data_IF_264527273081
#
_entry.id   IF_264527273081
#
_cell.length_a   1.000
_cell.length_b   1.000
_cell.length_c   1.000
_cell.angle_alpha   90.00
_cell.angle_beta   90.00
_cell.angle_gamma   90.00
#
_symmetry.space_group_name_H-M   'P 1'
#
loop_
_entity.id
_entity.type
_entity.pdbx_description
1 polymer ?
#
# COMPACT_ATOMS: atom_id res chain seq x y z
N UNK A 1 40.32 -53.82 33.08
CA UNK A 1 39.84 -52.70 33.27
C UNK A 1 40.95 -51.74 32.04
N UNK A 2 40.23 -51.26 31.24
CA UNK A 2 41.22 -49.99 30.09
C UNK A 2 39.55 -48.46 30.57
N UNK A 3 39.49 -47.90 31.27
CA UNK A 3 38.95 -46.60 30.86
C UNK A 3 39.56 -45.93 29.85
N UNK A 4 38.90 -44.84 29.37
CA UNK A 4 40.24 -43.92 28.20
C UNK A 4 41.10 -43.32 29.03
N UNK A 5 42.04 -43.30 28.60
CA UNK A 5 43.32 -42.93 29.53
C UNK A 5 43.53 -41.67 29.62
N UNK A 6 43.72 -41.37 31.27
CA UNK A 6 43.66 -40.34 31.93
C UNK A 6 44.78 -39.13 31.50
N UNK A 7 45.53 -39.63 30.81
CA UNK A 7 46.32 -38.78 30.52
C UNK A 7 46.60 -37.19 29.61
N UNK A 8 45.55 -36.85 29.27
CA UNK A 8 45.00 -35.55 28.73
C UNK A 8 43.78 -35.03 29.17
N UNK A 9 44.26 -33.80 30.00
CA UNK A 9 44.03 -33.10 30.81
C UNK A 9 43.45 -32.74 31.86
N UNK A 10 44.50 -33.11 33.07
CA UNK A 10 44.41 -32.56 34.77
C UNK A 10 44.51 -30.83 34.60
N UNK A 11 43.57 -30.63 34.71
CA UNK A 11 43.66 -28.94 34.97
C UNK A 11 43.89 -28.70 36.69
N UNK A 12 45.14 -28.25 36.80
CA UNK A 12 44.93 -27.35 38.38
C UNK A 12 43.97 -26.30 38.74
N UNK A 13 43.58 -26.35 39.79
CA UNK A 13 42.79 -25.77 40.63
C UNK A 13 42.67 -24.68 41.41
N UNK A 14 43.87 -24.40 41.84
CA UNK A 14 44.66 -23.32 42.49
C UNK A 14 45.34 -22.06 42.48
N UNK A 15 44.55 -21.20 41.81
CA UNK A 15 44.37 -19.83 41.95
C UNK A 15 43.91 -19.18 41.02
N UNK A 16 43.06 -18.22 41.90
CA UNK A 16 42.34 -16.69 41.47
C UNK A 16 41.38 -16.46 42.95
N UNK A 17 42.04 -15.15 43.74
CA UNK A 17 41.52 -14.55 44.50
C UNK A 17 40.30 -13.94 44.06
N UNK A 18 38.83 -13.95 44.19
CA UNK A 18 37.96 -12.96 43.74
C UNK A 18 37.45 -11.77 44.56
N UNK A 19 38.34 -10.51 44.28
CA UNK A 19 38.03 -9.07 44.93
C UNK A 19 36.45 -8.54 44.61
N UNK A 20 35.69 -8.68 45.88
CA UNK A 20 34.05 -8.38 45.68
C UNK A 20 34.26 -6.78 46.06
N UNK A 21 33.78 -5.87 45.01
CA UNK A 21 33.96 -4.32 44.60
C UNK A 21 32.61 -4.04 44.92
N UNK A 22 31.87 -3.84 45.99
CA UNK A 22 30.69 -2.76 46.60
C UNK A 22 30.54 -1.90 45.68
N UNK A 23 29.18 -1.82 45.33
CA UNK A 23 29.44 -0.25 44.66
C UNK A 23 27.77 0.20 45.15
N UNK A 24 27.26 0.73 45.87
CA UNK A 24 26.18 0.78 46.57
C UNK A 24 25.57 2.64 45.51
N UNK A 25 24.32 1.89 44.86
CA UNK A 25 23.49 2.04 43.70
C UNK A 25 22.30 2.20 44.46
N UNK A 26 21.04 3.48 43.85
CA UNK A 26 19.82 3.39 44.89
C UNK A 26 18.82 2.46 43.73
N UNK A 27 18.07 1.65 44.82
CA UNK A 27 17.25 0.95 44.30
C UNK A 27 15.78 0.98 43.07
N UNK A 28 16.60 0.38 42.12
CA UNK A 28 15.86 0.54 40.52
C UNK A 28 14.95 -0.86 40.63
N UNK A 29 14.02 -1.18 40.86
CA UNK A 29 13.36 -2.33 41.42
C UNK A 29 12.34 -2.43 39.99
N UNK A 30 13.18 -2.87 39.07
CA UNK A 30 12.74 -3.94 37.75
C UNK A 30 11.66 -4.59 38.12
N UNK A 31 10.56 -4.38 37.50
CA UNK A 31 9.49 -5.74 38.01
C UNK A 31 9.52 -6.67 36.16
N UNK A 32 9.77 -7.16 36.75
CA UNK A 32 10.46 -8.09 35.72
C UNK A 32 8.20 -8.81 34.77
N UNK A 33 8.41 -9.17 33.98
CA UNK A 33 7.75 -9.26 33.25
C UNK A 33 7.19 -10.93 33.66
N UNK A 34 6.69 -11.42 34.93
CA UNK A 34 6.37 -12.49 35.81
C UNK A 34 6.49 -14.00 35.20
N UNK A 35 5.50 -13.79 33.55
CA UNK A 35 5.33 -14.80 32.91
C UNK A 35 6.96 -15.61 32.27
N UNK A 36 7.39 -14.68 32.03
CA UNK A 36 9.23 -15.28 32.24
C UNK A 36 9.46 -16.18 33.04
N UNK A 37 9.54 -15.46 34.17
CA UNK A 37 10.44 -16.14 35.27
C UNK A 37 9.75 -17.30 36.09
N UNK A 38 7.95 -17.34 36.02
CA UNK A 38 7.46 -18.62 36.34
C UNK A 38 7.82 -19.34 35.42
N UNK A 39 8.05 -19.37 34.08
CA UNK A 39 8.51 -20.78 32.97
C UNK A 39 10.01 -21.16 33.42
N UNK A 40 10.86 -20.43 34.25
CA UNK A 40 12.17 -20.70 34.45
C UNK A 40 12.03 -21.40 35.41
N UNK A 41 11.58 -21.17 36.41
CA UNK A 41 11.60 -21.76 38.15
C UNK A 41 11.23 -23.20 37.36
N UNK A 42 10.10 -23.73 36.52
CA UNK A 42 9.52 -25.03 36.37
C UNK A 42 10.88 -25.53 35.52
N UNK A 43 11.44 -25.38 35.27
CA UNK A 43 12.83 -25.81 34.36
C UNK A 43 13.85 -26.23 35.17
N UNK A 44 14.40 -25.28 36.29
CA UNK A 44 15.19 -25.95 37.50
C UNK A 44 14.93 -26.65 38.28
N UNK A 45 13.82 -27.46 37.99
CA UNK A 45 13.34 -28.88 38.63
C UNK A 45 12.71 -29.41 37.53
N UNK A 46 12.62 -29.80 36.63
CA UNK A 46 12.38 -30.58 35.42
C UNK A 46 12.75 -32.13 35.60
N UNK A 47 12.16 -33.30 36.12
CA UNK A 47 12.56 -34.17 36.01
C UNK A 47 11.78 -34.88 35.35
N UNK A 48 11.34 -34.71 33.94
CA UNK A 48 10.12 -35.39 33.30
C UNK A 48 10.45 -36.39 31.66
N UNK A 49 11.97 -35.80 31.35
CA UNK A 49 12.66 -36.65 30.68
C UNK A 49 13.03 -38.29 30.44
N UNK A 50 13.24 -39.39 30.05
CA UNK A 50 14.07 -40.28 30.47
C UNK A 50 15.14 -40.20 30.72
N UNK A 51 16.07 -39.05 30.12
CA UNK A 51 17.34 -38.88 29.83
C UNK A 51 17.94 -37.56 30.92
N UNK A 52 18.26 -38.06 31.99
CA UNK A 52 18.57 -37.18 33.59
C UNK A 52 19.68 -36.01 32.43
N UNK A 53 20.26 -36.13 31.61
CA UNK A 53 21.30 -35.34 31.15
C UNK A 53 20.41 -34.24 30.33
N UNK A 54 19.45 -34.75 29.47
CA UNK A 54 18.22 -33.53 29.25
C UNK A 54 17.63 -32.81 30.24
N UNK A 55 17.01 -33.92 31.63
CA UNK A 55 17.13 -33.30 32.73
C UNK A 55 17.54 -31.94 33.50
N UNK A 56 18.88 -31.76 33.86
CA UNK A 56 20.02 -31.00 34.18
C UNK A 56 20.13 -29.91 33.36
N UNK A 57 19.78 -29.49 31.93
CA UNK A 57 20.26 -28.79 30.85
C UNK A 57 19.21 -28.02 30.22
N UNK A 58 18.21 -28.44 31.02
CA UNK A 58 17.01 -28.44 30.43
C UNK A 58 16.53 -26.51 30.26
N UNK A 59 16.93 -26.02 30.88
CA UNK A 59 17.09 -24.66 31.27
C UNK A 59 18.33 -23.44 30.17
N UNK A 60 19.51 -24.16 30.12
CA UNK A 60 19.89 -24.26 28.97
C UNK A 60 19.78 -24.37 27.45
N UNK A 61 19.30 -25.44 27.54
CA UNK A 61 18.14 -26.06 26.21
C UNK A 61 17.12 -24.77 25.65
N UNK A 62 16.33 -24.58 27.22
CA UNK A 62 15.56 -23.52 26.54
C UNK A 62 15.95 -22.21 26.07
N UNK A 63 17.39 -22.14 26.43
CA UNK A 63 17.83 -20.71 26.05
C UNK A 63 19.09 -21.28 24.34
N UNK A 64 19.33 -22.05 24.31
CA UNK A 64 19.93 -22.94 23.27
C UNK A 64 18.52 -22.66 21.91
N UNK A 65 17.40 -23.37 22.62
CA UNK A 65 16.16 -23.26 21.18
C UNK A 65 15.48 -21.74 21.23
N UNK A 66 16.46 -20.50 21.28
CA UNK A 66 15.83 -19.28 21.86
C UNK A 66 16.66 -18.52 20.91
N UNK A 67 18.12 -18.55 20.99
CA UNK A 67 19.40 -17.66 20.73
C UNK A 67 18.89 -17.26 19.03
N UNK A 68 18.56 -18.09 18.47
CA UNK A 68 18.03 -17.49 17.12
C UNK A 68 16.58 -16.69 16.49
N UNK A 69 16.35 -16.22 17.95
CA UNK A 69 14.88 -15.56 17.90
C UNK A 69 15.27 -14.49 19.05
N UNK A 70 16.14 -14.28 19.53
CA UNK A 70 16.68 -13.13 20.70
C UNK A 70 16.74 -11.75 20.03
N UNK A 71 16.32 -10.41 20.06
CA UNK A 71 16.61 -9.73 19.28
C UNK A 71 18.29 -9.51 19.78
N UNK A 72 18.97 -8.67 19.30
CA UNK A 72 20.32 -7.54 20.09
C UNK A 72 20.19 -7.55 21.37
N UNK A 73 21.36 -8.17 22.20
CA UNK A 73 21.57 -7.65 23.50
C UNK A 73 22.03 -6.62 23.62
N UNK A 74 21.64 -5.87 24.78
CA UNK A 74 22.34 -4.17 24.98
C UNK A 74 24.30 -4.52 25.56
N UNK A 75 24.08 -5.59 26.23
CA UNK A 75 25.14 -6.00 26.82
C UNK A 75 25.48 -7.67 26.43
N UNK A 76 26.82 -7.97 26.00
CA UNK A 76 26.95 -9.12 25.49
C UNK A 76 28.20 -9.53 26.31
N UNK A 77 28.98 -9.23 27.09
CA UNK A 77 29.40 -9.99 28.05
C UNK A 77 28.50 -10.37 29.43
N UNK A 78 27.36 -9.63 29.78
CA UNK A 78 26.58 -10.47 30.41
C UNK A 78 25.96 -10.97 29.75
N UNK A 79 25.49 -11.18 28.61
CA UNK A 79 24.93 -12.72 28.23
C UNK A 79 25.82 -14.05 28.17
N UNK A 80 27.22 -13.34 27.76
CA UNK A 80 28.32 -14.58 28.08
C UNK A 80 28.34 -15.25 29.53
N UNK A 81 28.44 -14.34 30.83
CA UNK A 81 28.60 -14.46 31.74
C UNK A 81 27.63 -15.41 32.22
N UNK A 82 26.48 -14.79 31.67
CA UNK A 82 24.46 -15.89 32.06
C UNK A 82 25.08 -16.88 31.33
N UNK A 83 25.21 -17.31 30.21
CA UNK A 83 25.55 -18.32 29.12
C UNK A 83 26.77 -19.79 30.33
N UNK A 84 28.36 -18.40 30.86
CA UNK A 84 29.06 -19.12 31.29
C UNK A 84 28.54 -20.05 32.85
N UNK A 85 27.68 -19.04 33.42
CA UNK A 85 27.08 -20.05 35.04
C UNK A 85 26.21 -20.90 34.92
N UNK A 86 25.45 -20.60 33.35
CA UNK A 86 24.61 -21.88 33.16
C UNK A 86 24.73 -23.45 32.88
N UNK A 87 26.83 -23.25 31.96
CA UNK A 87 27.76 -24.26 31.31
C UNK A 87 27.75 -25.05 32.96
N UNK A 88 28.56 -24.06 34.19
CA UNK A 88 28.88 -24.01 35.03
C UNK A 88 27.47 -24.88 36.12
N UNK A 89 26.10 -24.17 36.26
CA UNK A 89 25.62 -24.77 36.58
C UNK A 89 24.93 -26.74 36.53
N UNK A 90 25.30 -26.64 35.03
CA UNK A 90 25.12 -27.97 34.41
C UNK A 90 25.95 -29.31 35.03
N UNK A 91 27.46 -28.46 35.52
CA UNK A 91 28.45 -28.90 36.09
C UNK A 91 28.10 -29.75 37.44
N UNK A 92 27.64 -28.92 38.20
CA UNK A 92 27.29 -28.65 39.72
C UNK A 92 25.82 -29.63 39.67
N UNK A 93 24.68 -29.68 38.99
CA UNK A 93 23.80 -30.22 39.01
C UNK A 93 24.34 -31.67 38.52
N UNK A 94 25.24 -31.84 37.49
CA UNK A 94 25.58 -33.25 37.05
C UNK A 94 26.11 -33.95 38.39
N UNK A 95 27.35 -33.31 39.22
CA UNK A 95 27.90 -33.81 40.56
C UNK A 95 27.24 -34.68 41.19
N UNK A 96 25.74 -34.64 40.93
CA UNK A 96 24.93 -34.89 41.88
C UNK A 96 24.41 -36.90 41.34
N UNK A 97 24.64 -36.72 40.16
CA UNK A 97 24.04 -37.29 39.05
C UNK A 97 24.91 -39.13 39.20
N UNK A 98 25.04 -40.39 39.24
CA UNK A 98 25.83 -41.14 38.53
C UNK A 98 26.38 -41.80 38.00
N UNK A 99 26.56 -40.06 37.38
CA UNK A 99 27.07 -40.17 35.96
C UNK A 99 28.69 -39.96 36.37
N UNK A 100 29.63 -40.73 35.18
CA UNK A 100 31.01 -39.84 35.28
C UNK A 100 31.26 -38.95 34.60
N UNK A 101 31.87 -38.22 35.93
CA UNK A 101 32.56 -36.29 35.39
C UNK A 101 33.01 -36.11 34.11
N UNK A 102 33.78 -37.07 33.74
CA UNK A 102 33.97 -36.67 32.05
C UNK A 102 33.05 -36.84 30.78
N UNK A 103 31.90 -37.77 31.43
CA UNK A 103 30.86 -37.64 30.51
C UNK A 103 29.98 -35.97 30.76
N UNK A 104 29.85 -35.60 31.59
CA UNK A 104 28.97 -34.17 32.61
C UNK A 104 29.73 -32.78 31.93
N UNK A 105 31.24 -33.00 31.81
CA UNK A 105 32.54 -32.31 31.30
C UNK A 105 32.37 -32.79 29.54
N UNK A 106 31.71 -33.53 28.61
CA UNK A 106 31.04 -33.68 27.28
C UNK A 106 29.94 -33.13 27.05
N UNK A 107 29.38 -33.06 28.17
CA UNK A 107 27.90 -32.65 27.99
C UNK A 107 28.43 -31.07 28.06
N UNK A 108 28.90 -30.66 28.84
CA UNK A 108 29.11 -29.13 28.71
C UNK A 108 29.98 -28.41 27.71
N UNK A 109 30.81 -29.00 27.28
CA UNK A 109 31.86 -29.13 25.57
C UNK A 109 30.70 -28.61 25.14
N UNK A 110 29.74 -30.07 24.92
CA UNK A 110 28.46 -29.94 23.33
C UNK A 110 28.03 -28.52 23.76
N UNK A 111 27.41 -27.65 24.55
CA UNK A 111 26.59 -27.18 24.90
C UNK A 111 27.18 -25.55 24.55
N UNK A 112 28.65 -25.71 25.01
CA UNK A 112 29.75 -24.61 24.36
C UNK A 112 29.64 -24.37 22.92
N UNK A 113 30.38 -25.25 22.26
CA UNK A 113 30.68 -25.57 20.73
C UNK A 113 28.92 -25.05 19.99
N UNK A 114 28.00 -25.97 20.55
CA UNK A 114 26.52 -25.73 19.79
C UNK A 114 25.77 -24.01 19.77
N UNK A 115 26.19 -23.70 21.05
CA UNK A 115 25.48 -21.91 21.16
C UNK A 115 26.31 -21.20 20.70
N UNK A 116 27.73 -21.37 20.40
CA UNK A 116 28.82 -20.37 20.03
C UNK A 116 28.38 -20.33 18.29
N UNK A 117 28.24 -21.83 17.72
CA UNK A 117 27.85 -21.74 16.20
C UNK A 117 26.89 -21.16 16.04
N UNK A 118 25.59 -21.17 17.23
CA UNK A 118 24.35 -20.83 17.11
C UNK A 118 24.04 -19.13 16.67
N UNK A 119 24.82 -18.46 18.33
CA UNK A 119 25.34 -17.31 18.46
C UNK A 119 25.50 -16.52 17.11
N UNK A 120 27.19 -17.25 16.55
CA UNK A 120 27.87 -16.55 15.37
C UNK A 120 27.05 -16.46 14.37
N UNK A 121 25.73 -17.36 14.12
CA UNK A 121 24.90 -17.05 12.79
C UNK A 121 24.08 -16.21 13.00
N UNK A 122 23.71 -15.41 14.19
CA UNK A 122 22.42 -14.85 14.69
C UNK A 122 23.16 -13.08 13.98
N UNK A 123 22.43 -12.71 13.38
CA UNK A 123 22.18 -11.09 12.67
C UNK A 123 23.12 -10.45 14.07
N UNK A 124 23.02 -10.54 15.22
CA UNK A 124 23.90 -9.50 15.72
C UNK A 124 25.47 -10.37 16.35
N UNK A 125 25.05 -11.37 16.77
CA UNK A 125 26.56 -12.30 16.93
C UNK A 125 27.88 -11.79 16.11
N UNK A 126 28.17 -11.87 14.80
CA UNK A 126 28.31 -11.52 13.90
C UNK A 126 29.00 -10.03 14.14
N UNK A 127 27.97 -9.05 13.33
CA UNK A 127 28.48 -7.74 14.28
C UNK A 127 29.04 -7.42 15.45
N UNK A 128 28.55 -7.63 16.47
CA UNK A 128 29.32 -7.36 17.95
C UNK A 128 31.02 -8.67 17.86
N UNK A 129 31.20 -9.46 17.08
CA UNK A 129 32.17 -10.30 17.08
C UNK A 129 32.64 -11.23 17.99
N UNK A 130 31.56 -12.35 18.24
CA UNK A 130 31.37 -12.85 19.06
C UNK A 130 32.49 -13.91 19.15
N UNK A 131 33.16 -14.37 17.48
CA UNK A 131 34.28 -14.98 16.98
C UNK A 131 35.00 -14.72 18.29
N UNK A 132 35.57 -13.67 18.31
CA UNK A 132 36.76 -13.16 18.90
C UNK A 132 37.05 -13.89 20.45
N UNK A 133 35.55 -14.11 20.90
CA UNK A 133 35.78 -14.40 22.40
C UNK A 133 34.50 -15.59 22.56
N UNK A 134 34.69 -16.77 21.99
CA UNK A 134 33.36 -17.76 21.82
C UNK A 134 33.58 -18.88 23.40
N UNK A 135 32.36 -19.20 24.12
CA UNK A 135 32.62 -19.94 25.53
C UNK A 135 33.41 -20.64 25.20
N UNK A 136 33.65 -22.02 24.20
CA UNK A 136 34.61 -22.86 23.84
C UNK A 136 35.75 -22.10 24.03
N UNK A 137 36.37 -21.43 23.58
CA UNK A 137 37.61 -20.37 24.30
C UNK A 137 37.97 -20.51 25.51
N UNK A 138 36.80 -19.85 25.97
CA UNK A 138 37.27 -18.96 27.18
C UNK A 138 36.63 -20.48 28.17
N UNK A 139 36.09 -21.51 28.14
CA UNK A 139 35.52 -22.05 29.18
C UNK A 139 37.25 -23.35 28.84
N UNK A 140 37.29 -24.13 27.86
CA UNK A 140 38.25 -25.12 27.10
C UNK A 140 39.65 -24.55 26.33
N UNK A 141 39.66 -23.19 26.54
CA UNK A 141 41.08 -23.31 25.67
C UNK A 141 40.97 -23.33 24.18
N UNK A 142 40.36 -23.57 23.48
CA UNK A 142 39.50 -24.68 22.27
C UNK A 142 39.02 -23.17 21.27
N UNK A 143 39.39 -23.64 20.09
CA UNK A 143 39.17 -22.99 18.87
C UNK A 143 38.44 -24.06 17.87
N UNK A 144 38.70 -24.89 17.57
CA UNK A 144 37.92 -25.88 16.46
C UNK A 144 36.82 -26.78 16.80
N UNK A 145 35.91 -25.98 17.53
CA UNK A 145 34.90 -27.28 18.40
C UNK A 145 33.59 -27.62 17.04
N UNK A 146 33.64 -27.10 15.54
CA UNK A 146 33.07 -28.04 15.15
C UNK A 146 33.60 -29.24 14.57
N UNK A 147 34.87 -29.67 14.72
CA UNK A 147 34.98 -30.97 14.52
C UNK A 147 35.14 -31.74 15.94
N UNK A 148 35.24 -31.24 16.64
CA UNK A 148 35.53 -32.02 18.12
C UNK A 148 34.05 -32.69 18.77
N UNK A 149 33.08 -31.71 18.02
CA UNK A 149 31.91 -32.50 17.95
C UNK A 149 31.79 -33.33 17.45
N UNK A 150 31.58 -34.01 16.40
CA UNK A 150 31.85 -35.24 15.78
C UNK A 150 32.59 -35.88 16.13
N UNK A 151 34.10 -35.92 16.35
CA UNK A 151 34.95 -36.41 17.45
C UNK A 151 34.28 -36.88 18.74
N UNK A 152 33.68 -36.23 19.36
CA UNK A 152 32.93 -36.80 20.42
C UNK A 152 31.74 -37.77 20.15
N UNK A 153 31.12 -37.19 19.62
CA UNK A 153 29.56 -37.84 19.05
C UNK A 153 29.95 -39.52 18.26
N UNK A 154 31.23 -39.39 17.61
CA UNK A 154 31.68 -41.01 16.94
C UNK A 154 32.34 -41.67 18.20
N UNK A 155 32.98 -41.22 19.08
CA UNK A 155 33.31 -41.96 20.68
C UNK A 155 31.98 -42.52 20.98
N UNK A 156 31.20 -41.65 21.02
CA UNK A 156 29.87 -42.23 22.05
C UNK A 156 29.51 -43.11 21.30
N UNK A 157 29.38 -42.95 19.73
CA UNK A 157 28.53 -44.31 19.31
C UNK A 157 29.37 -45.37 19.16
N UNK A 158 30.42 -45.29 19.69
CA UNK A 158 31.26 -46.29 19.50
C UNK A 158 31.11 -47.04 20.93
N UNK A 159 30.06 -46.91 22.12
CA UNK A 159 29.99 -47.57 23.30
C UNK A 159 28.46 -46.50 23.57
N UNK A 160 27.23 -46.83 22.90
CA UNK A 160 25.76 -46.66 22.66
C UNK A 160 25.36 -47.14 24.08
N UNK A 161 25.38 -48.34 24.88
CA UNK A 161 24.86 -48.86 25.77
C UNK A 161 25.13 -47.75 27.33
N UNK A 162 26.38 -47.32 27.21
CA UNK A 162 27.05 -46.54 28.61
C UNK A 162 26.37 -44.86 27.64
N UNK A 163 26.56 -44.88 26.94
CA UNK A 163 26.35 -43.25 26.46
C UNK A 163 25.48 -43.09 25.83
N UNK A 164 24.39 -43.84 25.81
CA UNK A 164 22.88 -43.32 25.11
C UNK A 164 22.26 -41.70 25.01
N UNK A 165 22.19 -41.64 26.26
CA UNK A 165 21.58 -40.12 26.96
C UNK A 165 22.65 -39.16 26.58
N UNK A 166 23.91 -39.33 26.40
CA UNK A 166 24.73 -38.09 25.33
C UNK A 166 24.63 -38.29 24.20
N UNK A 167 24.19 -38.83 23.69
CA UNK A 167 24.00 -39.64 22.21
C UNK A 167 22.99 -38.75 21.61
N UNK A 168 21.70 -38.86 22.54
CA UNK A 168 20.61 -38.71 22.19
C UNK A 168 20.55 -36.96 22.43
N UNK A 169 21.36 -35.82 23.39
CA UNK A 169 21.24 -34.96 23.29
C UNK A 169 22.33 -34.48 22.02
N UNK A 170 23.38 -35.14 21.78
CA UNK A 170 23.72 -34.51 20.76
C UNK A 170 22.86 -34.80 19.40
N UNK A 171 21.70 -36.20 19.34
CA UNK A 171 20.90 -36.33 18.02
C UNK A 171 19.89 -34.59 18.14
N UNK A 172 20.01 -34.74 19.37
CA UNK A 172 19.11 -32.95 19.84
C UNK A 172 19.37 -31.98 19.27
N UNK A 173 21.10 -31.73 19.40
CA UNK A 173 21.56 -30.74 18.89
C UNK A 173 21.21 -30.73 17.45
N UNK A 174 21.50 -31.46 16.21
CA UNK A 174 21.65 -31.56 15.22
C UNK A 174 20.41 -31.44 14.62
N UNK A 175 19.10 -31.96 15.58
CA UNK A 175 17.51 -31.68 15.08
C UNK A 175 17.31 -30.02 15.33
N UNK A 176 17.66 -29.06 16.17
CA UNK A 176 18.23 -27.57 16.71
C UNK A 176 18.59 -27.30 15.49
N UNK A 177 20.09 -27.43 14.77
CA UNK A 177 20.20 -27.31 13.59
C UNK A 177 21.44 -27.12 13.47
N UNK A 178 22.27 -27.30 14.49
CA UNK A 178 23.83 -27.34 14.44
C UNK A 178 23.79 -28.61 13.41
N UNK A 179 25.27 -27.53 12.84
CA UNK A 179 25.87 -28.27 11.63
C UNK A 179 27.66 -28.68 11.43
N UNK A 180 28.53 -27.67 12.41
CA UNK A 180 29.57 -27.81 12.17
C UNK A 180 30.18 -27.78 11.04
N UNK A 181 31.62 -28.80 11.18
CA UNK A 181 32.46 -28.75 9.79
C UNK A 181 31.76 -29.00 8.68
N UNK A 182 30.26 -29.42 9.20
CA UNK A 182 29.40 -29.92 7.66
C UNK A 182 28.84 -28.87 6.53
N UNK A 183 28.79 -27.53 7.23
CA UNK A 183 28.05 -26.41 7.69
C UNK A 183 28.30 -26.04 5.75
N UNK A 184 29.42 -25.82 5.23
CA UNK A 184 29.64 -25.00 3.59
C UNK A 184 29.65 -26.07 2.64
N UNK A 185 29.59 -27.28 2.94
CA UNK A 185 29.65 -28.20 1.99
C UNK A 185 29.43 -29.76 2.05
N UNK A 186 29.01 -30.11 3.24
CA UNK A 186 28.85 -31.17 4.31
C UNK A 186 26.64 -31.96 4.30
N UNK A 187 26.46 -31.23 3.45
CA UNK A 187 25.03 -31.54 4.25
C UNK A 187 24.35 -32.97 3.69
N UNK A 188 24.73 -33.36 2.73
CA UNK A 188 24.77 -34.78 2.52
C UNK A 188 25.11 -35.59 3.87
N UNK A 189 26.68 -35.54 4.15
CA UNK A 189 27.61 -36.34 5.42
C UNK A 189 26.63 -36.03 6.63
N UNK A 190 26.45 -34.83 6.68
CA UNK A 190 25.36 -34.57 8.27
C UNK A 190 24.45 -35.19 7.83
N UNK A 191 23.59 -35.00 6.92
CA UNK A 191 21.71 -36.04 7.03
C UNK A 191 22.62 -37.87 7.38
N UNK A 192 23.43 -38.57 6.51
CA UNK A 192 23.79 -39.64 6.83
C UNK A 192 24.27 -40.00 7.99
N UNK A 193 25.04 -39.41 9.09
CA UNK A 193 25.43 -39.45 10.02
C UNK A 193 24.40 -39.18 11.16
N UNK A 194 23.84 -37.93 10.69
CA UNK A 194 22.43 -37.84 11.54
C UNK A 194 21.02 -39.28 11.31
N UNK A 195 21.23 -39.85 10.67
CA UNK A 195 20.34 -40.95 10.17
C UNK A 195 20.70 -42.27 11.03
N UNK A 196 22.46 -42.34 10.76
CA UNK A 196 23.20 -43.48 11.39
C UNK A 196 23.08 -43.39 12.91
N UNK A 197 23.02 -41.98 13.65
CA UNK A 197 22.42 -41.30 14.75
C UNK A 197 21.22 -42.24 15.22
N UNK A 198 20.32 -42.09 14.35
CA UNK A 198 18.72 -42.27 14.71
C UNK A 198 18.66 -44.14 14.87
N UNK A 199 19.52 -44.34 14.15
CA UNK A 199 19.21 -45.81 13.89
C UNK A 199 19.86 -46.74 14.83
N UNK A 200 21.00 -46.03 15.72
CA UNK A 200 21.49 -46.15 17.09
C UNK A 200 20.61 -46.10 18.01
N UNK A 201 20.11 -44.82 18.17
CA UNK A 201 19.09 -44.68 19.25
C UNK A 201 17.91 -45.33 18.97
N UNK A 202 17.61 -45.47 17.93
CA UNK A 202 15.89 -46.34 17.89
C UNK A 202 15.91 -48.12 18.28
N UNK A 203 17.26 -48.37 18.29
CA UNK A 203 17.90 -50.05 18.45
C UNK A 203 18.02 -49.68 20.43
N UNK A 204 18.88 -48.88 21.17
CA UNK A 204 18.92 -49.04 22.34
C UNK A 204 17.42 -48.73 23.16
N UNK A 205 16.78 -47.12 22.82
CA UNK A 205 15.81 -46.82 23.13
C UNK A 205 14.46 -46.41 22.13
N UNK A 206 13.81 -47.69 22.37
CA UNK A 206 12.07 -47.50 21.41
C UNK A 206 11.93 -46.12 21.71
N UNK A 207 11.19 -45.51 20.76
CA UNK A 207 10.65 -44.58 20.83
C UNK A 207 9.30 -45.10 21.77
N UNK A 208 9.14 -44.96 23.06
CA UNK A 208 8.38 -45.12 24.27
C UNK A 208 7.24 -44.29 23.42
N UNK A 209 5.99 -44.70 22.92
CA UNK A 209 4.66 -44.15 22.26
C UNK A 209 4.45 -42.73 22.57
N UNK A 210 5.01 -41.57 22.44
CA UNK A 210 4.87 -40.39 22.49
C UNK A 210 3.75 -40.00 21.86
N UNK A 211 2.21 -40.84 22.70
CA UNK A 211 0.90 -40.09 22.17
C UNK A 211 0.69 -38.83 23.00
N UNK A 212 1.54 -37.79 22.01
CA UNK A 212 1.06 -36.38 22.36
C UNK A 212 -0.42 -36.46 22.28
N UNK A 213 -1.37 -36.90 22.38
CA UNK A 213 -3.18 -36.17 23.02
C UNK A 213 -2.90 -34.93 23.78
N UNK A 214 -1.91 -34.28 23.69
CA UNK A 214 -2.08 -32.93 23.85
C UNK A 214 -2.70 -32.40 23.24
N UNK A 215 -4.69 -32.68 23.40
CA UNK A 215 -5.81 -32.17 22.81
C UNK A 215 -5.28 -30.76 23.51
N UNK A 216 -4.12 -29.81 23.46
CA UNK A 216 -4.22 -28.48 23.21
C UNK A 216 -5.73 -27.69 22.72
N UNK A 217 -6.26 -26.93 23.95
CA UNK A 217 -7.43 -26.24 23.77
C UNK A 217 -7.06 -25.10 22.83
N UNK A 218 -6.33 -25.02 21.45
CA UNK A 218 -6.55 -24.34 20.82
C UNK A 218 -7.56 -23.04 20.72
N UNK A 219 -7.38 -22.11 21.41
CA UNK A 219 -8.15 -21.16 21.29
C UNK A 219 -8.70 -20.86 19.88
N UNK A 220 -10.13 -21.02 19.93
CA UNK A 220 -11.12 -21.14 18.32
C UNK A 220 -10.49 -19.99 18.13
N UNK A 221 -9.77 -19.77 16.87
CA UNK A 221 -9.18 -19.10 16.20
C UNK A 221 -10.38 -18.91 15.30
N UNK A 222 -10.87 -17.35 14.56
CA UNK A 222 -12.06 -17.23 14.11
C UNK A 222 -11.25 -17.34 12.31
N UNK A 223 -11.81 -18.46 11.76
CA UNK A 223 -11.14 -18.70 10.68
C UNK A 223 -12.07 -17.51 10.27
N UNK A 224 -11.39 -16.99 8.34
CA UNK A 224 -11.38 -15.68 8.58
C UNK A 224 -12.95 -15.97 7.27
N UNK A 225 -13.75 -15.26 7.52
CA UNK A 225 -15.36 -15.69 6.94
C UNK A 225 -15.00 -15.73 5.56
N UNK A 226 -15.22 -16.92 5.15
CA UNK A 226 -15.04 -17.13 3.19
C UNK A 226 -15.76 -16.06 2.41
N UNK A 227 -15.45 -15.57 1.16
CA UNK A 227 -15.64 -15.17 0.06
C UNK A 227 -17.48 -14.27 0.53
N UNK A 228 -18.30 -15.23 0.36
CA UNK A 228 -19.84 -15.41 0.09
C UNK A 228 -20.43 -13.88 0.60
N UNK A 229 -19.85 -13.03 1.86
CA UNK A 229 -20.62 -11.80 1.87
C UNK A 229 -20.16 -10.92 0.72
N UNK A 230 -19.08 -10.84 -0.39
CA UNK A 230 -19.13 -9.99 -1.55
C UNK A 230 -20.08 -10.40 -2.28
N UNK A 231 -20.50 -11.37 -2.77
CA UNK A 231 -21.82 -12.01 -3.71
C UNK A 231 -22.69 -11.56 -3.01
N UNK A 232 -23.31 -11.21 -1.31
CA UNK A 232 -24.52 -10.75 -1.04
C UNK A 232 -24.11 -9.23 -0.97
N UNK A 233 -23.13 -8.55 -1.24
CA UNK A 233 -23.28 -7.04 -1.51
C UNK A 233 -23.10 -6.65 -2.47
N UNK A 234 -22.41 -7.46 -3.57
CA UNK A 234 -23.01 -7.18 -5.08
C UNK A 234 -24.51 -7.15 -5.81
N UNK A 235 -24.93 -8.06 -5.35
CA UNK A 235 -26.67 -8.21 -5.09
C UNK A 235 -27.30 -7.16 -4.49
N UNK A 236 -26.61 -6.86 -3.65
CA UNK A 236 -27.75 -5.83 -2.96
C UNK A 236 -27.40 -4.28 -3.37
N UNK A 237 -25.87 -4.09 -4.24
CA UNK A 237 -25.61 -2.61 -5.02
C UNK A 237 -26.45 -3.09 -6.41
N UNK A 238 -26.35 -4.44 -7.22
CA UNK A 238 -27.40 -3.93 -8.56
C UNK A 238 -28.90 -4.52 -8.29
N UNK A 239 -29.60 -4.80 -7.00
CA UNK A 239 -30.71 -4.30 -7.04
C UNK A 239 -31.28 -2.91 -6.45
N UNK A 240 -30.51 -1.91 -5.87
CA UNK A 240 -30.55 -0.66 -5.64
C UNK A 240 -30.63 0.05 -6.87
N UNK A 241 -29.49 -0.01 -7.67
CA UNK A 241 -29.26 0.63 -9.40
C UNK A 241 -30.36 -0.07 -10.15
N UNK A 242 -30.89 -1.36 -9.80
CA UNK A 242 -31.97 -1.52 -11.02
C UNK A 242 -33.57 -0.81 -10.20
N UNK A 243 -33.36 -0.81 -9.17
CA UNK A 243 -34.93 -0.14 -8.53
C UNK A 243 -34.75 1.49 -8.51
N UNK A 244 -33.30 2.28 -9.01
CA UNK A 244 -33.17 3.45 -9.10
C UNK A 244 -33.65 3.92 -10.57
N UNK A 245 -33.29 2.92 -11.74
CA UNK A 245 -33.72 2.80 -13.35
C UNK A 245 -34.92 2.96 -13.46
N UNK A 246 -35.84 1.70 -12.75
CA UNK A 246 -37.01 1.92 -12.45
C UNK A 246 -38.04 3.19 -12.10
N UNK A 247 -37.65 3.33 -10.86
CA UNK A 247 -38.35 4.55 -10.34
C UNK A 247 -37.99 5.72 -11.29
N UNK A 248 -36.99 5.94 -11.69
CA UNK A 248 -36.62 7.40 -12.89
C UNK A 248 -37.01 7.07 -13.87
N UNK A 249 -37.49 5.80 -14.62
CA UNK A 249 -38.24 5.31 -15.88
C UNK A 249 -39.83 5.82 -15.43
N UNK A 250 -40.05 5.29 -14.39
CA UNK A 250 -41.65 5.58 -14.43
C UNK A 250 -42.09 6.75 -14.09
N UNK A 251 -40.95 7.55 -13.07
CA UNK A 251 -41.24 9.54 -12.62
C UNK A 251 -41.35 9.58 -14.36
N UNK A 252 -40.51 9.36 -15.38
CA UNK A 252 -40.30 9.99 -16.53
C UNK A 252 -41.60 9.87 -17.39
N UNK A 253 -42.09 7.95 -17.32
CA UNK A 253 -42.91 8.24 -17.89
C UNK A 253 -44.61 8.84 -17.69
N UNK A 254 -44.78 8.60 -16.12
CA UNK A 254 -45.59 10.20 -15.64
C UNK A 254 -45.71 10.97 -15.93
N UNK A 255 -44.60 11.87 -16.03
CA UNK A 255 -44.98 13.06 -16.42
C UNK A 255 -44.40 13.57 -17.60
N UNK A 256 -43.82 12.78 -18.43
CA UNK A 256 -43.51 12.83 -20.25
C UNK A 256 -45.17 13.38 -20.17
N UNK A 257 -46.42 12.83 -19.89
CA UNK A 257 -47.64 14.11 -20.93
C UNK A 257 -47.66 15.33 -20.47
N UNK A 258 -47.19 15.83 -19.30
CA UNK A 258 -47.52 17.12 -19.02
C UNK A 258 -46.53 17.80 -19.13
N UNK A 259 -45.15 17.30 -19.52
CA UNK A 259 -43.83 17.42 -20.16
C UNK A 259 -43.87 18.17 -21.93
N UNK A 260 -44.61 17.20 -22.26
CA UNK A 260 -44.81 17.49 -24.02
C UNK A 260 -45.95 17.94 -24.28
N UNK A 261 -47.04 18.45 -23.31
CA UNK A 261 -48.15 18.82 -23.84
C UNK A 261 -47.83 20.45 -24.92
N UNK A 262 -46.91 21.22 -24.28
CA UNK A 262 -46.53 22.42 -24.69
C UNK A 262 -45.95 22.53 -26.27
N UNK A 263 -45.29 20.53 -26.60
CA UNK A 263 -43.93 20.63 -27.85
C UNK A 263 -45.57 19.81 -28.76
N UNK A 264 -46.56 18.92 -28.15
CA UNK A 264 -47.39 18.26 -29.16
C UNK A 264 -48.10 19.33 -29.84
N UNK A 265 -48.82 20.46 -29.39
CA UNK A 265 -49.18 21.08 -30.12
C UNK A 265 -48.50 22.47 -31.11
N UNK A 266 -46.92 22.26 -31.45
CA UNK A 266 -46.22 22.81 -32.12
C UNK A 266 -46.27 22.49 -33.39
N UNK A 267 -47.12 21.17 -34.05
CA UNK A 267 -47.75 21.16 -35.29
C UNK A 267 -48.48 21.80 -35.75
N UNK A 268 -49.69 22.07 -34.90
CA UNK A 268 -51.00 22.55 -35.15
C UNK A 268 -50.23 24.10 -35.21
N UNK A 269 -49.76 24.74 -34.13
CA UNK A 269 -49.43 25.95 -34.58
C UNK A 269 -48.52 26.40 -35.84
N UNK A 270 -47.93 25.94 -36.32
CA UNK A 270 -46.76 25.64 -37.30
C UNK A 270 -47.47 25.95 -38.52
N UNK A 271 -48.59 24.83 -38.76
CA UNK A 271 -49.66 24.63 -39.36
C UNK A 271 -50.64 26.19 -39.75
N UNK A 272 -50.82 26.53 -38.46
CA UNK A 272 -51.31 27.60 -38.99
C UNK A 272 -50.63 28.75 -39.35
N UNK A 273 -49.79 29.23 -38.83
CA UNK A 273 -48.62 30.21 -39.24
C UNK A 273 -48.34 29.50 -41.09
N UNK A 274 -48.08 28.40 -41.53
CA UNK A 274 -47.71 28.42 -42.52
C UNK A 274 -49.01 28.64 -43.30
N UNK A 275 -49.79 27.99 -43.08
CA UNK A 275 -51.48 28.47 -43.94
C UNK A 275 -52.13 30.18 -43.81
N UNK A 276 -51.41 30.80 -42.46
CA UNK A 276 -51.95 32.28 -42.47
C UNK A 276 -51.05 33.04 -43.77
N UNK A 277 -50.11 32.65 -44.99
CA UNK A 277 -49.68 33.15 -46.11
C UNK A 277 -48.39 34.22 -45.41
N UNK A 278 -48.15 34.48 -44.04
CA UNK A 278 -47.18 35.57 -43.61
C UNK A 278 -45.91 35.03 -43.45
N UNK A 279 -45.03 35.36 -44.38
CA UNK A 279 -43.52 34.99 -44.12
C UNK A 279 -42.83 36.35 -43.28
N UNK A 280 -43.12 36.08 -42.42
CA UNK A 280 -42.39 37.03 -40.90
C UNK A 280 -41.16 36.30 -40.44
N UNK A 281 -39.82 36.37 -40.98
CA UNK A 281 -38.56 36.18 -40.46
C UNK A 281 -38.85 35.65 -39.10
N UNK A 282 -38.30 35.13 -38.24
CA UNK A 282 -38.44 34.28 -36.88
C UNK A 282 -37.10 35.07 -36.30
N UNK A 283 -36.45 36.02 -35.94
CA UNK A 283 -35.72 37.06 -35.61
C UNK A 283 -35.46 36.93 -33.97
N UNK A 284 -34.78 35.43 -33.91
CA UNK A 284 -34.48 35.20 -32.09
C UNK A 284 -33.29 36.08 -31.45
N UNK A 285 -33.60 36.93 -31.13
CA UNK A 285 -32.93 37.80 -30.49
C UNK A 285 -32.74 37.31 -29.06
N UNK A 286 -31.82 37.27 -28.37
CA UNK A 286 -31.73 36.40 -27.30
C UNK A 286 -31.43 37.15 -26.25
N UNK A 287 -32.58 37.27 -24.82
CA UNK A 287 -32.55 38.22 -24.07
C UNK A 287 -31.91 37.71 -22.68
N UNK A 288 -31.41 38.49 -22.01
CA UNK A 288 -30.65 38.51 -20.58
C UNK A 288 -31.24 37.64 -20.00
N UNK A 289 -32.40 37.17 -19.60
CA UNK A 289 -33.24 36.05 -18.89
C UNK A 289 -33.22 34.60 -19.81
N UNK A 290 -33.00 34.69 -20.69
CA UNK A 290 -32.19 33.42 -21.19
C UNK A 290 -31.32 32.50 -20.91
N UNK A 291 -30.15 33.53 -20.16
CA UNK A 291 -28.67 32.93 -20.03
C UNK A 291 -29.35 32.47 -18.25
N UNK A 292 -30.12 33.12 -17.57
CA UNK A 292 -30.58 32.76 -16.30
C UNK A 292 -31.31 31.36 -16.32
N UNK A 293 -29.71 30.54 -16.04
CA UNK A 293 -30.24 29.27 -16.15
C UNK A 293 -30.91 28.72 -15.09
N UNK A 294 -32.25 27.85 -15.44
CA UNK A 294 -33.25 27.59 -14.26
C UNK A 294 -32.88 27.29 -13.28
N UNK A 295 -33.18 28.59 -12.19
CA UNK A 295 -33.02 28.76 -10.68
C UNK A 295 -34.45 29.29 -9.81
N UNK A 296 -35.70 28.83 -10.54
CA UNK A 296 -36.80 29.23 -9.73
C UNK A 296 -37.34 28.07 -9.22
N UNK A 297 -37.00 27.42 -8.09
CA UNK A 297 -37.44 26.84 -7.23
C UNK A 297 -39.14 26.28 -7.42
N UNK A 298 -39.58 25.87 -7.18
CA UNK A 298 -41.10 25.43 -6.86
C UNK A 298 -41.76 26.16 -6.10
N UNK A 299 -42.72 27.12 -6.36
CA UNK A 299 -43.95 27.62 -5.47
C UNK A 299 -45.06 27.26 -6.57
N UNK A 300 -46.45 26.61 -6.31
CA UNK A 300 -47.51 26.99 -7.41
C UNK A 300 -48.53 28.33 -6.46
N UNK A 301 -48.60 29.04 -6.98
CA UNK A 301 -49.99 29.84 -7.08
C UNK A 301 -49.82 31.04 -8.10
N UNK A 302 -50.09 30.87 -9.08
CA UNK A 302 -51.16 31.79 -10.09
C UNK A 302 -51.53 31.38 -11.67
N UNK A 303 -52.81 31.77 -12.17
CA UNK A 303 -53.71 31.80 -13.16
C UNK A 303 -52.69 32.18 -14.16
N UNK A 304 -52.45 31.85 -15.42
CA UNK A 304 -51.98 32.24 -17.05
C UNK A 304 -52.66 33.68 -16.94
N UNK A 305 -51.61 35.04 -17.22
CA UNK A 305 -52.54 35.99 -17.59
C UNK A 305 -52.39 35.86 -18.80
N UNK A 306 -53.48 36.85 -19.39
CA UNK A 306 -53.85 36.28 -21.24
C UNK A 306 -52.75 37.05 -21.76
N UNK A 307 -52.45 36.95 -23.25
CA UNK A 307 -51.50 37.66 -23.48
C UNK A 307 -52.47 38.44 -24.36
N UNK A 308 -51.69 39.96 -24.72
CA UNK A 308 -52.33 40.63 -25.14
C UNK A 308 -51.55 40.50 -26.69
N UNK A 309 -53.03 40.44 -27.26
CA UNK A 309 -53.61 40.72 -28.45
C UNK A 309 -52.90 42.09 -29.25
N UNK A 310 -52.41 42.19 -30.71
CA UNK A 310 -52.22 42.87 -32.04
C UNK A 310 -50.83 43.72 -31.72
N UNK A 311 -50.09 43.80 -32.87
CA UNK A 311 -48.75 44.65 -32.87
C UNK A 311 -48.55 45.64 -33.11
N UNK A 312 -47.62 46.52 -32.48
CA UNK A 312 -47.39 48.21 -32.89
C UNK A 312 -46.53 47.78 -33.66
N UNK A 313 -46.94 48.60 -35.09
CA UNK A 313 -46.31 48.97 -35.64
C UNK A 313 -44.84 49.86 -35.24
N UNK A 314 -43.69 49.92 -35.69
CA UNK A 314 -43.10 51.03 -35.69
C UNK A 314 -42.18 51.21 -36.42
N UNK A 315 -42.45 52.66 -37.07
CA UNK A 315 -41.85 53.36 -38.46
C UNK A 315 -40.38 53.73 -38.01
N UNK A 316 -39.71 53.22 -38.77
CA UNK A 316 -38.08 53.79 -39.20
C UNK A 316 -38.60 55.38 -40.10
N UNK A 317 -37.66 56.43 -39.42
CA UNK A 317 -37.31 57.94 -39.90
C UNK A 317 -36.00 57.90 -39.95
N UNK A 318 -35.24 58.10 -41.00
CA UNK A 318 -34.26 58.80 -41.66
C UNK A 318 -34.35 60.66 -41.30
N UNK A 319 -32.85 60.86 -40.62
CA UNK A 319 -32.61 62.16 -41.21
C UNK A 319 -31.10 62.39 -40.66
N UNK A 320 -30.84 62.96 -41.86
CA UNK A 320 -29.49 63.14 -42.50
C UNK A 320 -28.44 64.73 -41.71
N UNK A 321 -27.64 64.45 -41.18
CA UNK A 321 -26.86 65.65 -41.36
C UNK A 321 -25.47 65.74 -40.93
N UNK A 322 -24.18 65.51 -41.68
CA UNK A 322 -22.84 65.79 -41.52
C UNK A 322 -22.53 67.04 -41.92
N UNK A 323 -20.62 68.10 -40.98
CA UNK A 323 -19.81 66.63 -41.09
C UNK A 323 -19.29 67.26 -39.71
N UNK A 324 -18.01 66.91 -39.00
CA UNK A 324 -16.58 67.35 -39.60
C UNK A 324 -15.57 66.18 -39.35
N UNK A 325 -14.70 65.84 -39.94
CA UNK A 325 -13.01 65.20 -38.92
C UNK A 325 -12.72 65.71 -37.72
N UNK A 326 -12.09 64.48 -37.21
CA UNK A 326 -10.68 63.57 -37.71
C UNK A 326 -10.78 62.23 -36.73
N UNK A 327 -10.10 61.06 -36.86
CA UNK A 327 -8.86 60.69 -37.57
C UNK A 327 -8.96 59.41 -38.43
N UNK A 328 -7.95 58.83 -39.13
CA UNK A 328 -8.15 58.05 -39.37
C UNK A 328 -7.26 56.10 -39.01
N UNK A 329 -7.83 55.54 -38.91
CA UNK A 329 -6.71 54.32 -38.76
C UNK A 329 -6.84 53.23 -40.03
N UNK A 330 -6.35 53.09 -40.68
CA UNK A 330 -7.02 52.20 -42.03
C UNK A 330 -6.22 50.93 -41.74
N UNK A 331 -7.07 49.74 -42.28
CA UNK A 331 -6.69 48.35 -42.22
C UNK A 331 -7.12 47.57 -43.07
N UNK A 332 -6.29 47.49 -43.80
CA UNK A 332 -6.15 46.76 -45.45
C UNK A 332 -6.58 45.06 -45.22
N UNK A 333 -6.91 44.14 -45.55
CA UNK A 333 -7.36 43.02 -45.34
C UNK A 333 -6.21 42.05 -44.94
N UNK A 334 -6.13 41.73 -43.88
CA UNK A 334 -4.35 40.62 -43.63
C UNK A 334 -5.52 39.09 -43.63
N UNK A 335 -5.40 38.38 -44.00
CA UNK A 335 -6.28 36.87 -44.19
C UNK A 335 -5.92 35.93 -43.06
N UNK A 336 -5.52 36.27 -42.25
CA UNK A 336 -4.99 35.40 -40.63
C UNK A 336 -4.90 36.30 -39.49
N UNK A 337 -6.04 36.10 -38.88
CA UNK A 337 -5.76 36.73 -37.52
C UNK A 337 -6.62 36.10 -36.41
N UNK A 338 -5.86 35.96 -35.03
CA UNK A 338 -6.36 34.83 -33.97
C UNK A 338 -7.07 35.26 -33.36
N UNK A 339 -8.21 36.23 -33.60
CA UNK A 339 -8.97 37.14 -32.57
C UNK A 339 -10.29 37.47 -34.08
N UNK A 340 -11.43 37.03 -33.37
CA UNK A 340 -12.34 37.24 -34.34
C UNK A 340 -13.82 38.08 -33.43
N UNK A 341 -14.95 38.32 -33.51
CA UNK A 341 -16.22 38.78 -33.20
C UNK A 341 -16.96 38.27 -34.21
N UNK A 342 -17.85 37.55 -33.53
CA UNK A 342 -19.04 36.78 -34.52
C UNK A 342 -20.26 37.31 -34.27
N UNK A 343 -20.79 37.91 -34.99
CA UNK A 343 -22.32 39.16 -35.34
C UNK A 343 -23.47 38.42 -35.67
N UNK A 344 -23.38 37.33 -35.99
CA UNK A 344 -24.59 36.31 -36.35
C UNK A 344 -23.89 34.70 -37.10
N UNK A 345 -25.07 34.51 -37.25
CA UNK A 345 -25.40 32.95 -38.48
C UNK A 345 -26.26 32.95 -38.79
N UNK A 346 -26.07 32.43 -39.81
CA UNK A 346 -27.05 32.56 -41.17
C UNK A 346 -27.05 30.79 -41.78
N UNK A 347 -28.19 30.06 -41.95
CA UNK A 347 -28.44 29.13 -43.45
C UNK A 347 -27.64 29.07 -44.87
N UNK A 348 -28.12 30.72 -45.11
CA UNK A 348 -27.77 30.56 -46.14
C UNK A 348 -26.86 32.23 -46.75
N UNK A 349 -25.69 31.70 -47.38
CA UNK A 349 -25.25 33.24 -47.57
C UNK A 349 -25.83 34.32 -48.32
N UNK A 350 -26.34 34.35 -48.94
CA UNK A 350 -27.25 35.42 -49.52
C UNK A 350 -27.20 36.51 -48.18
N UNK A 351 -28.45 35.86 -47.52
CA UNK A 351 -29.34 36.26 -46.12
C UNK A 351 -27.52 36.87 -45.45
N UNK A 352 -26.67 36.41 -45.07
CA UNK A 352 -25.04 36.97 -44.45
C UNK A 352 -24.73 38.51 -45.57
N UNK A 353 -24.81 38.12 -46.45
CA UNK A 353 -24.61 39.23 -47.29
C UNK A 353 -25.50 40.71 -47.34
N UNK A 354 -27.07 40.08 -47.15
CA UNK A 354 -27.94 41.32 -47.26
C UNK A 354 -27.73 41.94 -45.72
N UNK A 355 -27.70 41.02 -44.42
CA UNK A 355 -27.07 41.15 -43.49
C UNK A 355 -26.02 42.31 -43.44
N UNK A 356 -24.69 42.21 -44.04
CA UNK A 356 -23.73 42.86 -43.94
C UNK A 356 -24.30 44.18 -44.44
N UNK A 357 -24.96 44.00 -45.56
CA UNK A 357 -25.83 45.46 -46.23
C UNK A 357 -26.38 46.44 -45.67
N UNK A 358 -27.01 46.06 -44.23
CA UNK A 358 -27.73 46.48 -43.53
C UNK A 358 -26.98 47.10 -42.35
N UNK A 359 -25.89 46.66 -41.85
CA UNK A 359 -25.10 46.81 -40.71
C UNK A 359 -24.66 48.71 -41.33
N UNK A 360 -24.29 49.59 -39.89
CA UNK A 360 -24.84 50.82 -39.69
C UNK A 360 -23.04 50.88 -40.68
N UNK A 361 -22.43 51.86 -41.53
CA UNK A 361 -21.06 51.81 -42.43
C UNK A 361 -20.09 52.11 -40.94
N UNK A 362 -18.94 51.49 -40.97
CA UNK A 362 -18.07 51.51 -39.92
C UNK A 362 -16.55 51.14 -40.49
N UNK A 363 -15.63 51.29 -39.29
CA UNK A 363 -13.95 50.98 -39.57
C UNK A 363 -14.15 49.32 -39.66
N UNK A 364 -14.79 48.89 -39.67
CA UNK A 364 -14.71 47.57 -39.70
C UNK A 364 -15.70 46.57 -40.50
N UNK A 365 -14.68 46.04 -41.31
CA UNK A 365 -15.26 45.24 -42.05
C UNK A 365 -15.92 43.91 -42.30
N UNK A 366 -17.09 43.55 -41.93
CA UNK A 366 -17.60 42.26 -41.56
C UNK A 366 -17.64 41.37 -42.95
N UNK A 367 -17.12 40.08 -42.85
CA UNK A 367 -17.22 39.07 -43.69
C UNK A 367 -17.84 38.11 -43.24
N UNK A 368 -19.01 37.53 -44.60
CA UNK A 368 -19.07 36.19 -44.37
C UNK A 368 -18.19 35.37 -44.42
N UNK A 369 -18.31 34.64 -43.73
CA UNK A 369 -17.36 32.78 -43.34
C UNK A 369 -17.99 31.88 -43.39
N UNK A 370 -17.70 30.89 -43.99
CA UNK A 370 -18.42 29.28 -44.53
C UNK A 370 -17.57 28.26 -43.33
N UNK A 371 -18.48 28.08 -42.52
CA UNK A 371 -18.27 26.67 -41.83
C UNK A 371 -19.12 25.79 -41.39
N UNK A 372 -18.54 24.53 -42.01
CA UNK A 372 -19.24 23.64 -42.32
C UNK A 372 -21.15 23.99 -42.84
N UNK A 373 -21.75 23.71 -42.35
CA UNK A 373 -23.45 23.89 -42.73
C UNK A 373 -23.82 25.23 -42.75
N UNK A 374 -23.23 26.26 -41.90
CA UNK A 374 -23.70 27.59 -41.75
C UNK A 374 -22.46 28.78 -42.14
N UNK A 375 -23.20 30.06 -42.53
CA UNK A 375 -22.24 30.96 -42.90
C UNK A 375 -22.47 32.29 -41.67
N UNK A 376 -21.08 32.24 -41.39
CA UNK A 376 -20.86 33.43 -40.16
C UNK A 376 -20.89 34.46 -40.27
N UNK A 377 -21.10 35.90 -39.77
CA UNK A 377 -20.89 36.93 -40.32
C UNK A 377 -19.74 37.47 -39.00
N UNK A 378 -18.65 37.83 -39.50
CA UNK A 378 -17.73 37.79 -38.43
C UNK A 378 -16.89 39.02 -38.66
N UNK A 379 -16.29 39.53 -37.83
CA UNK A 379 -14.94 40.99 -37.80
C UNK A 379 -13.78 40.17 -37.15
N UNK A 380 -12.57 40.59 -38.44
CA UNK A 380 -11.50 39.82 -37.55
C UNK A 380 -10.73 41.22 -36.67
N UNK A 381 -9.98 40.84 -36.18
CA UNK A 381 -9.20 41.55 -35.52
C UNK A 381 -7.17 41.17 -34.58
N UNK A 382 -6.59 41.51 -34.50
CA UNK A 382 -5.42 41.25 -34.19
C UNK A 382 -5.27 41.26 -32.61
N UNK A 383 -6.00 41.84 -31.59
CA UNK A 383 -5.92 41.74 -29.89
C UNK A 383 -7.61 41.75 -29.38
N UNK A 384 -7.12 41.06 -28.42
CA UNK A 384 -8.32 41.07 -27.72
C UNK A 384 -9.02 41.89 -27.46
N UNK A 385 -8.77 43.70 -26.63
CA UNK A 385 -8.99 44.64 -26.37
C UNK A 385 -9.66 45.52 -27.59
N UNK A 386 -9.13 45.16 -28.99
CA UNK A 386 -9.70 46.05 -30.24
C UNK A 386 -10.89 44.56 -30.08
N UNK A 387 -11.33 43.29 -29.69
CA UNK A 387 -12.36 42.58 -29.87
C UNK A 387 -13.48 43.03 -29.34
N UNK A 388 -13.13 43.45 -28.24
CA UNK A 388 -14.05 44.06 -26.92
C UNK A 388 -14.51 45.59 -27.21
N UNK A 389 -13.71 46.09 -27.53
CA UNK A 389 -13.73 47.46 -28.37
C UNK A 389 -14.86 47.64 -29.56
N UNK A 390 -14.52 46.41 -30.74
CA UNK A 390 -15.42 46.14 -31.47
C UNK A 390 -16.93 45.89 -31.36
N UNK A 391 -16.93 44.90 -30.59
CA UNK A 391 -17.99 43.89 -30.03
C UNK A 391 -18.75 45.38 -28.61
N UNK A 392 -18.61 46.22 -28.31
CA UNK A 392 -19.10 47.62 -27.94
C UNK A 392 -19.55 48.71 -28.67
N UNK A 393 -19.05 48.52 -29.40
CA UNK A 393 -19.15 49.84 -30.72
C UNK A 393 -20.52 48.93 -31.42
N UNK A 394 -20.97 47.67 -32.14
CA UNK A 394 -22.03 47.42 -32.86
C UNK A 394 -23.14 46.80 -31.61
N UNK A 395 -22.76 46.95 -30.33
CA UNK A 395 -24.03 46.41 -29.43
C UNK A 395 -24.48 48.31 -29.38
N UNK A 396 -23.62 49.19 -29.24
CA UNK A 396 -23.85 50.42 -29.13
C UNK A 396 -24.85 50.84 -30.07
N UNK A 397 -24.21 51.03 -31.64
CA UNK A 397 -24.74 52.09 -32.59
C UNK A 397 -25.82 50.52 -34.15
N UNK A 398 -25.43 49.30 -33.35
CA UNK A 398 -26.59 48.36 -34.27
C UNK A 398 -27.58 47.39 -33.08
N UNK A 399 -27.55 47.58 -31.90
CA UNK A 399 -28.09 46.80 -31.13
C UNK A 399 -27.31 45.33 -31.28
N UNK A 400 -26.30 44.85 -31.47
CA UNK A 400 -26.06 43.56 -31.72
C UNK A 400 -24.66 43.04 -30.40
N UNK A 401 -25.21 41.94 -29.32
CA UNK A 401 -24.32 41.85 -28.51
C UNK A 401 -22.97 40.22 -29.56
N UNK A 402 -22.26 40.71 -30.17
CA UNK A 402 -21.43 39.58 -30.37
C UNK A 402 -20.64 38.90 -29.86
N UNK A 403 -20.10 37.73 -30.42
CA UNK A 403 -19.67 36.88 -29.71
C UNK A 403 -18.15 36.88 -29.91
N UNK A 404 -16.89 37.77 -29.14
CA UNK A 404 -15.87 37.46 -29.29
C UNK A 404 -15.41 36.35 -29.16
N UNK A 405 -14.44 35.53 -29.92
CA UNK A 405 -13.98 34.38 -30.00
C UNK A 405 -12.13 34.55 -30.41
N UNK A 406 -11.44 33.46 -29.57
CA UNK A 406 -10.03 33.39 -29.72
C UNK A 406 -9.41 31.88 -30.32
N UNK A 407 -9.06 31.89 -31.56
CA UNK A 407 -8.46 30.64 -31.95
C UNK A 407 -7.62 30.39 -31.86
N UNK A 408 -6.99 29.22 -30.50
CA UNK A 408 -6.24 28.90 -30.50
C UNK A 408 -5.37 27.30 -30.99
N UNK A 409 -6.46 27.05 -31.83
CA UNK A 409 -6.00 25.74 -32.79
C UNK A 409 -4.78 26.03 -33.55
N UNK A 410 -4.40 27.13 -34.23
CA UNK A 410 -3.72 27.25 -35.23
C UNK A 410 -2.32 27.19 -35.19
N UNK A 411 -2.07 27.42 -33.97
CA UNK A 411 -0.19 27.18 -33.97
C UNK A 411 0.09 25.71 -33.72
N UNK A 412 -0.43 24.75 -33.62
CA UNK A 412 -0.54 23.64 -33.83
C UNK A 412 -0.34 22.94 -35.38
N UNK A 413 -1.01 23.46 -36.08
CA UNK A 413 -0.70 23.03 -37.63
C UNK A 413 0.36 23.72 -38.03
N UNK A 414 0.77 24.80 -37.95
CA UNK A 414 2.09 25.51 -38.38
C UNK A 414 3.74 24.62 -37.72
N UNK A 415 3.48 24.04 -36.71
CA UNK A 415 4.84 23.29 -36.19
C UNK A 415 4.85 21.73 -36.78
N UNK A 416 3.48 21.21 -37.51
CA UNK A 416 3.97 20.49 -38.29
C UNK A 416 3.73 20.28 -40.05
N UNK A 417 4.51 21.35 -40.28
CA UNK A 417 4.71 21.27 -42.04
C UNK A 417 6.25 21.94 -42.25
#
# INVERSE_FOLDING_TARGET
MNYLDEDTLVWDSSENDFVSKNTDMPDVKWHSVNAAQANIGFLHHFDKAENQLINISSELLAVTLKINTLPEPEDITTLRHQLVASINEIKTKGAELTYPVAVIDKLCFLYAVVLDELIVYTDWGEKRGWENKTLLSELFGMRNGGELFFTVAEKAARQPHKLIDLLEVVYLFLNIGFKGQYRETGSEQLKSFTYRLEQILSQYRQAGGIYCHTKVSVPKTRKPTRKKRYLVTTLFFLTIIGLSVALTYFWYNKTKPQRARDFVQLGEYSQRYIESGRADDIVYVSTDDDLKGNKVAVNTTQPPRPVPSQPKAVTQQAKTSTPETTSALVTSPAADTDWLVQLATFSNLKNAEKFIAQLPTSNYQPVADNINSYVRVIVRCDNSEQAKTINNWYRENANINGLVVHNKNKQSEVESR
#
